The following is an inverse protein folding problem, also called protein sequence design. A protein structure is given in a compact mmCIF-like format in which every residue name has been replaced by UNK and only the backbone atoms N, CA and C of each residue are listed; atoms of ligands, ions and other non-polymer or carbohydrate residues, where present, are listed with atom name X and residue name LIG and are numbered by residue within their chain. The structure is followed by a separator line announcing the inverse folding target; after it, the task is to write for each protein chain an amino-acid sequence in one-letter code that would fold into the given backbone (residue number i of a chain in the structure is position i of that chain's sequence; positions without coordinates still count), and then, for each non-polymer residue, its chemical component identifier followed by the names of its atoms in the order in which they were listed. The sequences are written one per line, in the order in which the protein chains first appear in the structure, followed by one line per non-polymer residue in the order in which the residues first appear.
data_IF_591294500727
#
_entry.id   IF_591294500727
#
_cell.length_a   1.000
_cell.length_b   1.000
_cell.length_c   1.000
_cell.angle_alpha   90.00
_cell.angle_beta   90.00
_cell.angle_gamma   90.00
#
_symmetry.space_group_name_H-M   'P 1'
#
loop_
_entity.id
_entity.type
_entity.pdbx_description
1 polymer ?
#
# COMPACT_ATOMS: atom_id res chain seq x y z
N UNK A 1 18.75 -25.26 1.88
CA UNK A 1 18.79 -24.54 3.03
C UNK A 1 17.40 -23.54 2.87
N UNK A 2 17.65 -22.57 1.51
CA UNK A 2 16.06 -21.65 1.15
C UNK A 2 15.18 -22.58 1.02
N UNK A 3 15.29 -23.97 0.54
CA UNK A 3 14.13 -24.88 -0.30
C UNK A 3 13.33 -24.72 0.84
N UNK A 4 14.29 -25.58 2.32
CA UNK A 4 13.76 -25.62 3.00
C UNK A 4 12.73 -24.52 4.08
N UNK A 5 12.68 -23.33 4.04
CA UNK A 5 12.70 -22.32 4.44
C UNK A 5 11.51 -22.07 3.29
N UNK A 6 11.23 -22.10 2.24
CA UNK A 6 10.46 -21.95 1.10
C UNK A 6 9.32 -23.23 1.86
N UNK A 7 9.42 -24.34 1.66
CA UNK A 7 8.20 -25.40 2.35
C UNK A 7 8.05 -24.64 3.82
N UNK A 8 8.87 -24.63 4.79
CA UNK A 8 8.22 -24.16 5.77
C UNK A 8 7.30 -22.83 5.61
N UNK A 9 7.46 -21.69 4.62
CA UNK A 9 6.56 -20.90 4.47
C UNK A 9 5.35 -21.26 3.80
N UNK A 10 5.21 -22.26 2.58
CA UNK A 10 4.23 -22.46 2.04
C UNK A 10 3.57 -23.25 2.83
N UNK A 11 3.68 -24.29 4.15
CA UNK A 11 2.93 -25.12 5.06
C UNK A 11 2.62 -23.92 5.99
N UNK A 12 3.43 -22.76 6.24
CA UNK A 12 3.00 -22.04 6.94
C UNK A 12 1.26 -21.18 6.40
N UNK A 13 1.33 -21.03 5.34
CA UNK A 13 0.56 -19.96 4.25
C UNK A 13 -0.73 -20.89 4.36
N UNK A 14 -0.53 -22.14 4.02
CA UNK A 14 -1.67 -23.27 4.00
C UNK A 14 -2.74 -23.70 5.13
N UNK A 15 -1.53 -23.41 6.34
CA UNK A 15 -2.18 -23.78 7.62
C UNK A 15 -3.07 -22.40 8.05
N UNK A 16 -2.44 -21.04 7.55
CA UNK A 16 -3.43 -20.21 8.05
C UNK A 16 -4.10 -19.66 7.58
N UNK A 17 -4.11 -20.19 6.33
CA UNK A 17 -5.60 -19.72 5.53
C UNK A 17 -5.48 -18.34 4.95
N UNK A 18 -3.99 -17.76 4.58
CA UNK A 18 -3.10 -16.59 4.65
C UNK A 18 -2.42 -16.88 3.00
N UNK A 19 -3.01 -15.23 2.67
CA UNK A 19 -2.40 -15.48 0.99
C UNK A 19 -0.59 -15.19 1.59
N UNK A 20 -0.08 -15.36 0.24
CA UNK A 20 1.26 -15.19 0.28
C UNK A 20 1.71 -13.19 0.83
N UNK A 21 1.05 -12.73 0.60
CA UNK A 21 0.56 -11.61 0.65
C UNK A 21 0.41 -10.66 2.27
N UNK A 22 -0.28 -11.63 3.00
CA UNK A 22 -0.89 -11.49 4.11
C UNK A 22 0.89 -11.28 4.89
N UNK A 23 1.79 -12.27 4.85
CA UNK A 23 3.06 -12.06 5.53
C UNK A 23 4.16 -10.60 5.05
N UNK A 24 3.44 -10.37 3.60
CA UNK A 24 4.19 -9.12 3.30
C UNK A 24 3.59 -8.16 3.88
N UNK A 25 2.82 -7.84 4.44
CA UNK A 25 1.76 -6.52 5.35
C UNK A 25 2.49 -6.44 6.60
N UNK A 26 2.47 -4.76 6.26
CA UNK A 26 2.69 -4.10 7.88
C UNK A 26 1.29 -3.87 8.48
N UNK A 27 1.09 -3.82 9.87
CA UNK A 27 0.17 -3.59 10.60
C UNK A 27 0.41 -1.83 10.46
N UNK A 28 -0.77 -1.38 9.72
CA UNK A 28 -0.03 0.39 9.66
C UNK A 28 -0.52 1.06 11.34
N UNK A 29 -1.19 0.02 12.42
CA UNK A 29 -1.03 0.47 13.51
C UNK A 29 -0.25 -0.30 14.94
N UNK A 30 1.36 -0.39 14.37
CA UNK A 30 1.85 -1.39 15.40
C UNK A 30 2.50 -0.75 16.52
N UNK A 31 2.15 0.53 17.02
CA UNK A 31 2.43 1.36 17.86
C UNK A 31 0.81 1.44 18.55
N UNK A 32 -0.32 0.94 18.76
CA UNK A 32 -1.28 1.41 19.44
C UNK A 32 -1.79 2.89 18.93
N UNK A 33 -1.40 3.45 18.05
CA UNK A 33 -1.77 4.85 18.04
C UNK A 33 -2.37 5.51 16.68
N UNK A 34 -2.60 4.57 15.82
CA UNK A 34 -3.63 4.63 14.22
C UNK A 34 -5.01 4.41 14.88
N UNK A 35 -5.83 5.49 14.97
CA UNK A 35 -6.88 5.22 15.52
C UNK A 35 -8.16 5.50 14.52
N UNK A 36 -7.32 6.29 12.94
CA UNK A 36 -8.49 7.03 12.10
C UNK A 36 -7.62 6.67 10.75
N UNK A 37 -8.97 7.13 10.21
CA UNK A 37 -8.61 6.03 8.49
C UNK A 37 -9.44 7.19 7.96
N UNK A 38 -8.89 8.21 7.17
CA UNK A 38 -9.29 8.78 6.06
C UNK A 38 -9.24 7.84 4.49
N UNK A 39 -10.48 8.13 3.74
CA UNK A 39 -10.93 7.22 2.87
C UNK A 39 -10.73 7.65 1.93
N UNK A 40 -11.09 7.88 0.86
CA UNK A 40 -10.96 8.28 -0.94
C UNK A 40 -11.77 7.39 -1.13
N UNK A 41 -13.01 8.06 -1.22
CA UNK A 41 -14.38 6.95 -2.18
C UNK A 41 -14.33 6.76 -3.91
N UNK A 42 -14.60 5.92 -4.38
CA UNK A 42 -15.00 5.76 -5.44
C UNK A 42 -16.02 4.95 -5.47
N UNK A 43 -16.73 5.30 -6.86
CA UNK A 43 -17.72 4.25 -7.50
C UNK A 43 -17.10 2.90 -7.81
N UNK A 44 -17.90 2.19 -8.18
CA UNK A 44 -17.71 1.15 -9.06
C UNK A 44 -17.05 1.52 -10.49
N UNK A 45 -17.65 2.61 -11.21
CA UNK A 45 -17.05 3.36 -12.22
C UNK A 45 -15.53 4.12 -12.03
N UNK A 46 -15.13 4.01 -10.93
CA UNK A 46 -13.98 4.91 -10.51
C UNK A 46 -14.01 6.18 -10.38
N UNK A 47 -15.24 6.55 -10.47
CA UNK A 47 -15.30 7.90 -10.26
C UNK A 47 -15.16 8.52 -8.64
N UNK A 48 -14.44 10.19 -8.37
CA UNK A 48 -14.19 9.87 -6.87
C UNK A 48 -15.53 10.88 -6.27
N UNK A 49 -15.88 10.06 -5.16
CA UNK A 49 -16.95 10.72 -4.52
C UNK A 49 -16.96 11.80 -3.10
N UNK A 50 -15.97 12.00 -2.73
CA UNK A 50 -15.30 12.21 -1.63
C UNK A 50 -14.12 11.50 -0.25
N UNK A 51 -14.50 12.19 0.52
CA UNK A 51 -13.59 11.89 1.61
C UNK A 51 -14.26 11.15 2.82
N UNK A 52 -14.13 10.32 3.25
CA UNK A 52 -14.87 9.53 4.89
C UNK A 52 -14.09 9.60 5.93
N UNK A 53 -14.11 9.59 6.98
CA UNK A 53 -13.31 9.04 8.28
C UNK A 53 -13.94 8.35 8.83
N UNK A 54 -13.00 7.62 9.15
CA UNK A 54 -14.01 6.00 9.31
C UNK A 54 -13.06 5.59 10.31
N UNK A 55 -13.24 4.83 11.80
CA UNK A 55 -12.46 4.39 12.81
C UNK A 55 -11.18 2.84 12.49
N UNK A 56 -10.47 3.30 12.96
CA UNK A 56 -9.15 1.95 12.17
C UNK A 56 -9.90 0.67 12.74
N UNK A 57 -9.79 -0.01 11.57
CA UNK A 57 -10.12 -1.78 11.86
C UNK A 57 -8.81 -2.01 12.31
N UNK A 58 -8.78 -2.62 13.81
CA UNK A 58 -7.58 -2.84 14.43
C UNK A 58 -7.77 -4.43 14.03
N UNK A 59 -8.82 -5.22 14.83
CA UNK A 59 -8.95 -6.57 14.22
C UNK A 59 -8.69 -7.35 13.38
N UNK A 60 -8.89 -6.34 12.06
CA UNK A 60 -8.61 -6.71 10.65
C UNK A 60 -7.67 -5.93 9.70
N UNK A 61 -6.17 -5.54 10.44
CA UNK A 61 -5.47 -4.38 9.69
C UNK A 61 -4.99 -4.65 8.16
N UNK A 62 -5.07 -6.06 7.75
CA UNK A 62 -4.63 -6.61 6.63
C UNK A 62 -5.60 -6.00 5.51
N UNK A 63 -7.11 -5.77 5.70
CA UNK A 63 -7.71 -4.95 4.78
C UNK A 63 -7.34 -3.77 3.81
N UNK A 64 -6.55 -2.98 4.56
CA UNK A 64 -6.14 -1.87 4.36
C UNK A 64 -4.40 -1.95 3.19
N UNK A 65 -4.44 -3.30 3.29
CA UNK A 65 -3.23 -3.40 2.13
C UNK A 65 -1.57 -2.87 2.34
N UNK A 66 -1.53 -2.58 3.56
CA UNK A 66 -0.54 -1.61 3.98
C UNK A 66 1.05 -2.12 3.99
N UNK A 67 1.91 -1.85 3.16
CA UNK A 67 3.28 -1.93 3.25
C UNK A 67 4.27 -0.69 2.95
N UNK A 68 5.10 -0.65 4.33
CA UNK A 68 5.72 0.17 4.16
C UNK A 68 6.98 0.72 2.97
N UNK A 69 7.32 1.99 2.16
CA UNK A 69 8.59 1.70 1.49
C UNK A 69 9.34 2.19 2.35
N UNK A 70 11.25 1.58 2.00
CA UNK A 70 12.12 2.00 3.32
C UNK A 70 12.84 3.21 3.38
N UNK A 71 12.05 3.69 2.13
CA UNK A 71 12.78 5.51 1.53
C UNK A 71 11.80 6.66 2.43
N UNK A 72 11.85 7.67 3.11
CA UNK A 72 11.17 8.31 3.75
C UNK A 72 10.42 9.08 3.05
N UNK A 73 10.93 9.20 1.77
CA UNK A 73 9.62 9.90 0.73
C UNK A 73 9.68 9.55 -0.44
N UNK A 74 9.70 7.61 -0.49
CA UNK A 74 9.37 6.71 -1.29
C UNK A 74 7.99 6.39 -1.63
N UNK A 75 7.25 6.35 -2.36
CA UNK A 75 5.55 6.00 -2.37
C UNK A 75 5.53 4.67 -1.48
N UNK A 76 4.74 3.77 -0.63
CA UNK A 76 4.60 3.07 0.11
C UNK A 76 4.49 1.82 -1.14
N UNK A 77 4.66 0.77 -0.28
CA UNK A 77 4.60 -0.44 -1.98
C UNK A 77 2.81 -0.59 -2.15
N UNK A 78 2.02 0.38 -1.33
CA UNK A 78 0.94 0.03 -1.10
C UNK A 78 0.14 1.81 -1.54
N UNK A 79 -0.98 1.65 -2.05
CA UNK A 79 -1.85 3.13 -2.14
C UNK A 79 -2.07 3.37 -0.73
N UNK A 80 -2.45 2.81 0.30
CA UNK A 80 -2.16 3.19 1.27
C UNK A 80 -1.04 3.40 2.31
N UNK A 81 -1.26 4.72 3.20
CA UNK A 81 -0.33 5.43 3.71
C UNK A 81 -0.34 5.98 5.07
N UNK A 82 0.29 6.02 5.97
CA UNK A 82 0.55 6.57 7.07
C UNK A 82 0.70 8.03 7.21
N UNK A 83 0.14 8.88 7.57
CA UNK A 83 -0.12 10.70 7.20
C UNK A 83 1.04 10.60 8.44
N UNK A 84 1.58 11.66 7.95
CA UNK A 84 2.12 12.91 8.48
C UNK A 84 2.35 14.08 8.45
N UNK A 85 2.10 14.25 7.10
CA UNK A 85 1.83 15.66 6.55
C UNK A 85 0.66 15.34 5.41
N UNK A 86 -0.96 15.93 5.73
CA UNK A 86 -1.68 15.48 5.02
C UNK A 86 -1.32 15.14 3.56
N UNK A 87 -0.94 16.77 3.02
CA UNK A 87 -0.99 17.27 1.60
C UNK A 87 0.36 16.27 0.94
N UNK A 88 1.28 16.54 1.44
CA UNK A 88 2.25 15.77 1.28
C UNK A 88 2.26 14.19 1.46
N UNK A 89 1.33 13.34 1.90
CA UNK A 89 1.06 12.29 2.13
C UNK A 89 0.60 11.78 0.73
N UNK A 90 -0.93 13.00 0.59
CA UNK A 90 -1.42 12.70 -0.58
C UNK A 90 -0.48 12.69 -1.93
N UNK A 91 0.45 13.84 -2.20
CA UNK A 91 0.99 14.18 -3.03
C UNK A 91 2.11 13.02 -3.62
N UNK A 92 2.97 12.62 -2.59
CA UNK A 92 4.52 12.63 -2.63
C UNK A 92 3.57 10.61 -2.34
N UNK A 93 3.14 10.32 -2.14
CA UNK A 93 3.17 9.08 -1.58
C UNK A 93 2.24 8.15 -2.45
N UNK A 94 0.37 8.63 -2.07
CA UNK A 94 -0.57 8.19 -3.13
C UNK A 94 -0.77 8.55 -4.87
N UNK A 95 -0.57 10.06 -5.03
CA UNK A 95 -0.88 10.42 -6.48
C UNK A 95 0.69 9.71 -7.10
N UNK A 96 1.54 9.56 -6.62
CA UNK A 96 3.15 9.25 -6.84
C UNK A 96 3.16 7.69 -6.74
N UNK A 97 2.81 6.56 -6.31
CA UNK A 97 2.62 5.33 -6.45
C UNK A 97 1.10 5.21 -7.16
N UNK A 98 0.26 5.70 -7.79
CA UNK A 98 -0.86 5.58 -8.56
C UNK A 98 0.26 5.97 -10.12
N UNK A 99 0.85 7.07 -9.98
CA UNK A 99 1.84 7.56 -11.36
C UNK A 99 2.64 6.30 -11.54
N UNK A 100 3.39 5.77 -11.16
CA UNK A 100 4.10 4.57 -11.14
C UNK A 100 3.48 3.21 -11.75
N UNK A 101 2.10 3.61 -11.72
CA UNK A 101 1.04 2.54 -11.79
C UNK A 101 0.09 2.71 -13.09
N UNK A 102 0.28 3.58 -13.97
CA UNK A 102 -0.60 3.90 -15.37
C UNK A 102 -0.58 2.99 -16.00
N UNK A 103 0.27 2.29 -16.20
CA UNK A 103 0.02 1.32 -17.15
C UNK A 103 -1.14 0.25 -16.63
N UNK A 104 -1.79 0.57 -15.74
CA UNK A 104 -2.95 -0.40 -15.23
C UNK A 104 -4.55 0.65 -15.79
N UNK A 105 -4.77 0.12 -16.34
CA UNK A 105 -6.38 1.17 -17.33
C UNK A 105 -6.99 1.93 -15.80
N UNK A 106 -7.16 0.94 -15.11
CA UNK A 106 -8.40 1.43 -13.79
C UNK A 106 -7.12 2.22 -12.54
N UNK A 107 -5.84 1.99 -12.38
CA UNK A 107 -5.21 3.00 -11.67
C UNK A 107 -5.03 4.23 -12.34
N UNK A 108 -4.45 4.46 -13.79
CA UNK A 108 -4.77 5.63 -14.34
C UNK A 108 -5.82 5.93 -14.58
N UNK A 109 -7.46 6.15 -14.44
CA UNK A 109 -8.54 6.50 -14.16
C UNK A 109 -8.59 7.08 -12.70
N UNK A 110 -8.15 6.10 -11.74
CA UNK A 110 -7.94 6.64 -10.30
C UNK A 110 -7.24 7.75 -10.26
N UNK A 111 -6.38 7.92 -10.86
CA UNK A 111 -5.10 8.61 -10.85
C UNK A 111 -5.46 9.99 -11.66
N UNK A 112 -6.07 10.15 -12.63
CA UNK A 112 -6.91 11.67 -13.18
C UNK A 112 -7.49 12.32 -12.54
N UNK A 113 -8.57 10.99 -11.96
CA UNK A 113 -10.11 11.51 -11.11
C UNK A 113 -9.63 12.30 -9.72
N UNK A 114 -8.46 11.65 -9.03
CA UNK A 114 -7.68 12.53 -8.18
C UNK A 114 -6.80 13.71 -8.12
N UNK A 115 -6.21 14.03 -9.76
CA UNK A 115 -5.75 14.92 -10.19
C UNK A 115 -6.66 16.08 -10.70
N UNK A 116 -7.88 15.77 -11.12
CA UNK A 116 -9.15 16.68 -11.48
C UNK A 116 -9.60 17.09 -10.13
N UNK A 117 -9.60 16.60 -8.98
CA UNK A 117 -10.06 16.82 -7.51
C UNK A 117 -8.86 17.68 -6.70
N UNK A 118 -7.84 17.58 -7.25
CA UNK A 118 -6.56 17.78 -6.34
C UNK A 118 -6.70 18.75 -5.26
N UNK A 119 -7.07 19.68 -5.86
CA UNK A 119 -6.91 20.90 -4.94
C UNK A 119 -8.10 20.71 -3.41
N UNK A 120 -9.06 20.99 -4.15
CA UNK A 120 -10.07 19.67 -3.49
C UNK A 120 -10.28 19.34 -2.34
N UNK A 121 -9.24 18.55 -2.58
CA UNK A 121 -9.13 17.29 -1.94
C UNK A 121 -7.86 17.53 -0.81
N UNK A 122 -6.81 18.07 -1.64
CA UNK A 122 -5.68 19.14 -0.51
C UNK A 122 -6.31 20.21 0.76
N UNK A 123 -7.56 20.81 0.40
CA UNK A 123 -8.66 21.67 1.41
C UNK A 123 -8.64 20.74 2.00
N UNK A 124 -9.60 19.95 1.84
CA UNK A 124 -10.55 19.16 2.54
C UNK A 124 -9.74 17.98 3.64
N UNK A 125 -8.93 17.21 3.05
CA UNK A 125 -7.40 16.92 4.39
C UNK A 125 -6.74 18.04 5.20
N UNK A 126 -6.72 19.13 4.68
CA UNK A 126 -5.74 20.25 5.39
C UNK A 126 -6.95 20.23 6.80
N UNK A 127 -8.64 20.52 6.49
CA UNK A 127 -9.35 20.55 7.58
C UNK A 127 -9.27 19.53 8.53
N UNK A 128 -9.55 18.39 7.85
CA UNK A 128 -9.58 17.29 8.69
C UNK A 128 -8.36 17.10 9.25
N UNK A 129 -7.29 17.82 9.20
CA UNK A 129 -5.73 17.66 9.76
C UNK A 129 -5.53 18.06 10.98
N UNK A 130 -6.76 19.61 11.17
CA UNK A 130 -6.86 20.18 12.35
C UNK A 130 -7.67 19.83 13.01
N UNK A 131 -8.84 19.01 12.88
CA UNK A 131 -9.85 18.24 13.37
C UNK A 131 -9.23 17.19 13.97
N UNK A 132 -8.81 16.37 13.77
CA UNK A 132 -8.03 14.75 13.87
C UNK A 132 -6.79 15.39 14.94
N UNK A 133 -6.74 14.71 15.91
CA UNK A 133 -5.08 15.09 16.35
C UNK A 133 -4.69 13.45 16.31
N UNK A 134 -5.42 12.33 16.34
CA UNK A 134 -5.09 10.95 16.35
C UNK A 134 -4.04 10.80 15.25
N UNK A 135 -3.88 9.81 15.17
CA UNK A 135 -2.36 9.25 14.07
C UNK A 135 -3.09 8.46 13.29
N UNK A 136 -3.25 8.71 11.37
CA UNK A 136 -4.29 8.15 10.93
C UNK A 136 -3.52 7.86 9.86
N UNK A 137 -4.22 7.30 9.13
CA UNK A 137 -3.76 6.29 7.56
C UNK A 137 -4.61 6.63 6.40
N UNK A 138 -4.04 7.12 5.48
CA UNK A 138 -4.68 7.30 4.28
C UNK A 138 -4.73 6.51 3.17
N UNK A 139 -6.19 5.52 2.49
CA UNK A 139 -6.62 4.43 1.57
C UNK A 139 -7.37 4.81 1.30
N UNK A 140 -7.48 3.95 0.02
CA UNK A 140 -8.99 4.07 -1.10
C UNK A 140 -9.77 2.91 -1.19
N UNK A 141 -11.49 3.10 -0.94
CA UNK A 141 -12.12 2.27 -1.07
C UNK A 141 -12.61 2.49 -2.28
N UNK A 142 -12.99 1.01 -3.01
CA UNK A 142 -13.71 1.06 -4.11
C UNK A 142 -14.94 0.13 -4.26
N UNK A 143 -16.26 1.11 -4.45
CA UNK A 143 -17.75 0.53 -4.58
C UNK A 143 -17.49 -0.31 -3.07
N UNK A 144 -17.37 0.49 -2.34
CA UNK A 144 -17.66 0.23 -0.61
C UNK A 144 -16.24 -1.01 0.03
N UNK A 145 -15.47 -1.06 -1.20
CA UNK A 145 -14.70 -2.09 -0.88
C UNK A 145 -12.98 -1.59 -0.18
N UNK A 146 -12.63 -2.39 0.82
CA UNK A 146 -10.76 -1.74 0.56
C UNK A 146 -10.29 -2.63 -0.33
N UNK A 147 -9.05 -1.82 -0.55
CA UNK A 147 -8.05 -2.54 -1.45
C UNK A 147 -7.40 -4.04 -1.29
N UNK A 148 -7.85 -4.59 -0.28
CA UNK A 148 -7.76 -5.87 -0.13
C UNK A 148 -8.67 -7.12 -0.62
N UNK A 149 -9.89 -6.40 -0.95
CA UNK A 149 -11.42 -7.03 -1.26
C UNK A 149 -11.61 -6.15 -2.66
N UNK A 150 -10.75 -5.58 -3.24
CA UNK A 150 -10.94 -5.00 -4.87
C UNK A 150 -10.08 -6.02 -5.47
N UNK A 151 -11.16 -6.55 -6.59
CA UNK A 151 -10.64 -7.46 -7.63
C UNK A 151 -9.77 -6.90 -8.99
N UNK A 152 -10.55 -6.07 -9.05
CA UNK A 152 -9.96 -5.18 -10.25
C UNK A 152 -10.23 -3.85 -10.00
N UNK A 153 -8.85 -2.60 -9.94
CA UNK A 153 -7.49 -3.39 -10.40
C UNK A 153 -6.88 -4.49 -8.79
N UNK A 154 -6.42 -5.45 -9.09
CA UNK A 154 -6.03 -6.40 -8.46
C UNK A 154 -4.42 -6.04 -7.31
N UNK A 155 -4.68 -4.98 -5.99
CA UNK A 155 -4.15 -4.66 -5.71
C UNK A 155 -2.47 -5.57 -4.90
N UNK A 156 -3.35 -6.48 -4.57
CA UNK A 156 -2.39 -7.56 -3.79
C UNK A 156 -1.38 -8.12 -4.82
N UNK A 157 -1.85 -8.49 -6.19
CA UNK A 157 -0.91 -8.60 -7.33
C UNK A 157 0.38 -7.55 -7.65
N UNK A 158 -0.39 -6.35 -7.34
CA UNK A 158 0.49 -5.03 -8.23
C UNK A 158 1.64 -5.16 -6.74
N UNK A 159 1.63 -4.93 -5.32
CA UNK A 159 2.13 -4.56 -4.33
C UNK A 159 3.06 -6.35 -4.50
N UNK A 160 2.55 -7.51 -4.62
CA UNK A 160 3.40 -8.47 -4.49
C UNK A 160 4.54 -8.34 -5.83
N UNK A 161 4.22 -7.71 -6.91
CA UNK A 161 5.20 -8.06 -8.23
C UNK A 161 6.21 -6.51 -8.33
N UNK A 162 6.04 -5.04 -7.16
CA UNK A 162 6.59 -4.37 -6.75
C UNK A 162 7.50 -4.88 -5.97
N UNK A 163 7.30 -5.43 -4.47
CA UNK A 163 7.80 -5.90 -4.02
C UNK A 163 9.26 -6.91 -4.15
N UNK A 164 8.94 -8.35 -5.05
CA UNK A 164 9.80 -8.97 -6.07
C UNK A 164 10.36 -8.72 -6.76
N UNK A 165 10.15 -7.26 -7.62
CA UNK A 165 10.79 -6.48 -8.29
C UNK A 165 12.07 -6.04 -7.35
N UNK A 166 11.65 -5.18 -6.37
CA UNK A 166 12.68 -4.60 -4.93
C UNK A 166 13.73 -5.96 -4.94
N UNK A 167 12.80 -6.70 -4.60
CA UNK A 167 14.18 -7.85 -3.81
C UNK A 167 15.05 -8.26 -5.10
N UNK A 168 14.29 -8.42 -6.09
CA UNK A 168 15.88 -8.89 -7.27
C UNK A 168 16.77 -7.49 -7.61
N UNK A 169 15.93 -6.63 -7.57
CA UNK A 169 17.23 -5.29 -7.82
C UNK A 169 18.17 -5.57 -6.73
N UNK A 170 17.96 -5.38 -5.20
CA UNK A 170 18.82 -5.39 -4.61
C UNK A 170 19.58 -6.65 -4.74
N UNK A 171 19.32 -7.84 -4.66
CA UNK A 171 20.13 -9.12 -5.44
C UNK A 171 21.12 -8.81 -6.04
N UNK A 172 20.81 -7.74 -7.63
CA UNK A 172 21.52 -7.73 -8.44
C UNK A 172 22.80 -6.65 -7.84
N UNK A 173 23.06 -6.29 -6.69
CA UNK A 173 23.57 -5.08 -6.53
C UNK A 173 25.09 -5.33 -5.78
N UNK A 174 25.03 -6.15 -5.43
CA UNK A 174 26.44 -6.75 -4.50
C UNK A 174 25.98 -8.38 -3.89
N UNK A 175 25.47 -9.58 -4.83
CA UNK A 175 25.40 -10.70 -4.46
C UNK A 175 26.62 -11.62 -4.44
N UNK A 176 27.10 -12.09 -3.27
CA UNK A 176 28.19 -13.30 -2.75
C UNK A 176 27.10 -13.95 -3.03
N UNK A 177 27.03 -14.99 -3.33
CA UNK A 177 26.08 -16.12 -3.30
C UNK A 177 26.38 -16.52 -1.41
N UNK A 178 25.41 -16.54 -0.39
CA UNK A 178 25.44 -17.12 0.75
C UNK A 178 25.76 -18.66 0.47
N UNK A 179 25.48 -19.44 -0.47
CA UNK A 179 25.64 -20.98 0.20
C UNK A 179 27.30 -21.28 -0.56
N UNK A 180 27.60 -20.25 -1.33
CA UNK A 180 29.15 -20.60 -2.40
C UNK A 180 30.12 -19.95 -1.97
N UNK A 181 29.84 -18.62 -1.58
CA UNK A 181 30.72 -18.22 -1.86
C UNK A 181 31.13 -17.04 -2.68
N UNK A 182 30.93 -17.16 -4.08
CA UNK A 182 31.17 -16.94 -5.48
C UNK A 182 30.15 -15.75 -5.73
N UNK A 183 31.11 -14.69 -6.03
CA UNK A 183 30.17 -13.61 -7.08
C UNK A 183 29.87 -14.18 -8.24
N UNK A 184 28.50 -13.78 -8.68
CA UNK A 184 28.36 -13.85 -9.95
C UNK A 184 28.55 -12.73 -10.92
N UNK A 185 29.75 -12.59 -11.68
CA UNK A 185 30.46 -11.46 -12.36
C UNK A 185 29.42 -11.76 -13.63
N UNK A 186 28.49 -10.74 -14.10
CA UNK A 186 27.33 -10.84 -15.35
C UNK A 186 27.91 -11.72 -16.32
#
# INVERSE_FOLDING_TARGET
MLTALKEIGEILLDKENRSEIDILLDNPDSSGKYKIVWVLEFDKDLNFKGISVEEFKGEKPHIYLYKRASGSNAPDFSPTSRITEAEKTFIKKLLRWLENHKNIPEIEKIHEELNKNKESIIKQLKELDTQTKDNKILTLKIDGKYLYEVENPDFKKILLGDYLTKIKEISKKDAVCSICGEKKEE
#
